data_IF_673847486083
#
_entry.id   IF_673847486083
#
_cell.length_a   1.000
_cell.length_b   1.000
_cell.length_c   1.000
_cell.angle_alpha   90.00
_cell.angle_beta   90.00
_cell.angle_gamma   90.00
#
_symmetry.space_group_name_H-M   'P 1'
#
loop_
_entity.id
_entity.type
_entity.pdbx_description
1 polymer ?
#
# COMPACT_ATOMS: atom_id res chain seq x y z
N UNK A 1 -25.20 -15.51 -30.44
CA UNK A 1 -24.25 -14.14 -30.06
C UNK A 1 -23.49 -13.79 -31.85
N UNK A 2 -23.53 -13.14 -32.11
CA UNK A 2 -22.54 -12.36 -32.95
C UNK A 2 -20.93 -12.03 -32.97
N UNK A 3 -20.28 -13.02 -33.56
CA UNK A 3 -18.82 -12.92 -33.59
C UNK A 3 -18.46 -11.45 -33.09
N UNK A 4 -19.17 -10.46 -34.13
CA UNK A 4 -18.51 -8.79 -33.27
C UNK A 4 -19.37 -8.91 -31.97
N UNK A 5 -19.75 -9.21 -31.30
CA UNK A 5 -20.79 -8.96 -29.90
C UNK A 5 -19.61 -9.97 -29.11
N UNK A 6 -18.80 -10.57 -29.38
CA UNK A 6 -18.42 -11.38 -28.47
C UNK A 6 -16.64 -11.09 -28.22
N UNK A 7 -16.43 -10.16 -29.48
CA UNK A 7 -15.21 -9.29 -29.89
C UNK A 7 -15.30 -7.70 -29.00
N UNK A 8 -16.22 -7.53 -28.93
CA UNK A 8 -16.79 -6.26 -28.07
C UNK A 8 -16.66 -6.43 -26.67
N UNK A 9 -17.46 -7.50 -26.66
CA UNK A 9 -17.24 -7.67 -25.00
C UNK A 9 -15.91 -8.44 -24.02
N UNK A 10 -15.64 -8.89 -25.43
CA UNK A 10 -13.29 -9.18 -24.79
C UNK A 10 -12.88 -8.34 -24.66
N UNK A 11 -12.77 -6.86 -25.69
CA UNK A 11 -12.79 -6.03 -25.25
C UNK A 11 -12.23 -5.29 -24.54
N UNK A 12 -14.16 -4.94 -23.37
CA UNK A 12 -14.20 -4.43 -22.44
C UNK A 12 -14.19 -5.03 -21.05
N UNK A 13 -14.07 -6.11 -21.60
CA UNK A 13 -13.31 -6.94 -20.20
C UNK A 13 -11.83 -6.77 -20.10
N UNK A 14 -11.30 -6.89 -21.10
CA UNK A 14 -9.46 -6.45 -20.74
C UNK A 14 -9.37 -4.74 -20.78
N UNK A 15 -10.07 -4.04 -21.04
CA UNK A 15 -10.00 -2.87 -21.10
C UNK A 15 -10.27 -2.49 -18.62
N UNK A 16 -11.29 -3.45 -18.53
CA UNK A 16 -11.83 -3.17 -17.16
C UNK A 16 -10.69 -4.18 -16.48
N UNK A 17 -9.98 -4.98 -16.90
CA UNK A 17 -8.96 -5.86 -16.01
C UNK A 17 -7.85 -4.44 -15.77
N UNK A 18 -6.95 -3.96 -17.16
CA UNK A 18 -6.01 -2.87 -16.98
C UNK A 18 -6.43 -1.72 -16.08
N UNK A 19 -7.71 -1.37 -16.09
CA UNK A 19 -8.30 -0.61 -14.37
C UNK A 19 -7.61 -1.18 -13.89
N UNK A 20 -8.45 -1.98 -13.28
CA UNK A 20 -8.55 -2.74 -11.96
C UNK A 20 -6.95 -3.13 -11.57
N UNK A 21 -5.89 -3.77 -12.43
CA UNK A 21 -4.26 -3.66 -12.39
C UNK A 21 -3.77 -2.48 -12.05
N UNK A 22 -4.04 -1.33 -13.12
CA UNK A 22 -3.47 0.20 -12.73
C UNK A 22 -4.20 0.99 -11.49
N UNK A 23 -5.10 0.15 -10.71
CA UNK A 23 -5.91 0.77 -9.47
C UNK A 23 -4.97 0.07 -8.53
N UNK A 24 -4.49 -1.55 -8.43
CA UNK A 24 -3.54 -1.75 -7.16
C UNK A 24 -2.36 -1.55 -7.49
N UNK A 25 -2.14 -1.39 -8.34
CA UNK A 25 -0.67 -1.22 -8.90
C UNK A 25 -0.52 0.66 -7.65
N UNK A 26 -1.12 1.50 -8.64
CA UNK A 26 -1.16 3.05 -7.74
C UNK A 26 -1.47 2.62 -6.12
N UNK A 27 -1.82 1.71 -5.36
CA UNK A 27 -2.69 1.38 -4.24
C UNK A 27 -1.13 0.56 -3.32
N UNK A 28 -0.17 -0.50 -4.40
CA UNK A 28 0.95 -0.72 -3.86
C UNK A 28 2.19 0.53 -3.62
N UNK A 29 2.21 1.30 -4.57
CA UNK A 29 3.04 2.27 -4.80
C UNK A 29 2.68 3.26 -3.39
N UNK A 30 1.65 3.44 -3.44
CA UNK A 30 1.03 4.74 -2.19
C UNK A 30 1.36 4.04 -0.67
N UNK A 31 1.46 2.30 -0.28
CA UNK A 31 2.21 1.59 0.84
C UNK A 31 3.26 1.51 1.01
N UNK A 32 4.09 1.35 -0.12
CA UNK A 32 5.41 1.40 -0.24
C UNK A 32 6.53 2.52 0.14
N UNK A 33 5.55 3.79 -0.47
CA UNK A 33 5.89 5.07 0.14
C UNK A 33 5.84 4.98 1.56
N UNK A 34 4.90 4.87 2.37
CA UNK A 34 4.69 5.32 3.66
C UNK A 34 5.28 3.93 4.22
N UNK A 35 5.76 2.67 3.90
CA UNK A 35 6.55 2.29 4.60
C UNK A 35 7.54 2.79 4.28
N UNK A 36 8.52 3.59 2.97
CA UNK A 36 9.72 4.26 3.24
C UNK A 36 9.72 5.07 4.47
N UNK A 37 8.07 5.91 4.33
CA UNK A 37 8.37 7.09 5.44
C UNK A 37 8.84 6.89 6.94
N UNK A 38 8.27 5.55 7.21
CA UNK A 38 8.47 5.31 8.71
C UNK A 38 9.60 4.80 8.78
N UNK A 39 10.22 3.84 7.72
CA UNK A 39 11.58 3.74 8.01
C UNK A 39 12.50 4.85 8.23
N UNK A 40 12.69 5.96 7.42
CA UNK A 40 13.38 7.34 7.41
C UNK A 40 13.05 7.74 8.96
N UNK A 41 11.78 7.85 9.15
CA UNK A 41 11.30 8.06 10.33
C UNK A 41 12.09 7.79 11.49
N UNK A 42 12.31 6.47 11.27
CA UNK A 42 12.96 5.45 12.56
C UNK A 42 14.35 5.99 12.73
N UNK A 43 14.54 5.87 11.59
CA UNK A 43 16.40 6.19 11.16
C UNK A 43 16.79 7.92 11.51
N UNK A 44 16.29 8.29 11.63
CA UNK A 44 15.85 9.68 11.99
C UNK A 44 16.08 9.97 13.41
N UNK A 45 15.05 8.94 13.75
CA UNK A 45 14.90 9.10 15.25
C UNK A 45 16.23 8.66 16.45
N UNK A 46 17.05 7.03 15.93
CA UNK A 46 17.55 6.84 16.06
C UNK A 46 19.43 7.81 15.96
N UNK A 47 18.97 8.74 15.25
CA UNK A 47 20.16 9.49 14.93
C UNK A 47 20.14 10.74 15.58
N UNK A 48 18.70 11.38 16.13
CA UNK A 48 18.61 12.21 16.72
C UNK A 48 19.91 12.03 18.16
N UNK A 49 20.08 12.94 18.86
CA UNK A 49 20.99 13.31 20.40
C UNK A 49 19.92 14.07 20.96
N UNK A 50 19.23 15.18 20.91
CA UNK A 50 18.23 15.95 21.78
C UNK A 50 17.05 15.42 21.94
N UNK A 51 16.07 15.02 23.28
CA UNK A 51 15.17 14.82 23.66
C UNK A 51 13.97 15.59 22.97
N UNK A 52 14.12 16.89 22.68
CA UNK A 52 12.96 17.26 21.40
C UNK A 52 12.81 16.58 20.30
N UNK A 53 14.17 17.15 19.61
CA UNK A 53 14.31 16.45 18.13
C UNK A 53 13.55 14.93 18.19
N UNK A 54 13.82 14.31 19.34
CA UNK A 54 13.18 12.67 19.33
C UNK A 54 11.99 12.48 19.39
N UNK A 55 11.52 13.33 20.59
CA UNK A 55 9.79 13.43 20.82
C UNK A 55 8.65 14.32 19.31
N UNK A 56 9.91 15.08 18.83
CA UNK A 56 8.97 15.30 17.24
C UNK A 56 8.56 14.41 16.45
N UNK A 57 9.96 13.46 16.29
CA UNK A 57 10.60 12.53 15.09
C UNK A 57 9.54 11.06 15.13
N UNK A 58 9.34 10.55 16.98
CA UNK A 58 8.74 9.91 17.48
C UNK A 58 6.76 10.25 16.73
N UNK A 59 6.44 11.10 16.89
CA UNK A 59 5.03 12.22 16.46
C UNK A 59 5.10 11.52 15.68
N UNK A 60 6.28 11.96 14.89
CA UNK A 60 6.05 12.05 12.93
C UNK A 60 6.36 10.66 12.80
N UNK A 61 6.82 9.54 13.11
CA UNK A 61 6.90 8.05 12.92
C UNK A 61 5.93 7.80 13.03
N UNK A 62 4.62 8.06 14.39
CA UNK A 62 3.42 7.42 14.62
C UNK A 62 2.71 7.89 13.55
N UNK A 63 2.43 8.87 13.12
CA UNK A 63 1.80 9.55 12.12
C UNK A 63 2.06 8.86 10.66
N UNK A 64 3.29 8.28 10.36
CA UNK A 64 3.49 7.77 9.14
C UNK A 64 3.37 6.44 9.86
N UNK A 65 3.39 5.46 10.39
CA UNK A 65 2.53 4.60 10.71
C UNK A 65 1.35 4.00 10.30
N UNK A 66 0.10 5.12 10.81
CA UNK A 66 -1.04 5.16 10.25
C UNK A 66 -1.47 5.47 9.09
N UNK A 67 -0.58 6.21 8.49
CA UNK A 67 -0.46 5.85 6.99
C UNK A 67 -0.10 4.65 6.24
N UNK A 68 0.83 4.18 7.19
CA UNK A 68 0.85 3.19 6.49
C UNK A 68 0.13 2.05 6.23
N UNK A 69 -0.31 1.48 7.52
CA UNK A 69 -2.07 0.98 7.98
C UNK A 69 -2.67 1.05 7.22
N UNK A 70 -2.99 2.60 6.86
CA UNK A 70 -4.29 2.62 6.07
C UNK A 70 -3.96 2.46 5.02
N UNK A 71 -2.84 2.87 4.02
CA UNK A 71 -2.41 1.95 2.84
C UNK A 71 -2.93 0.57 2.53
N UNK A 72 -2.18 -0.12 3.64
CA UNK A 72 -2.15 -1.55 3.41
C UNK A 72 -3.72 -2.12 3.85
N UNK A 73 -4.86 -1.65 4.40
CA UNK A 73 -6.03 -1.79 4.66
C UNK A 73 -6.98 -1.06 2.97
N UNK A 74 -6.35 -0.22 2.29
CA UNK A 74 -6.91 0.25 1.24
C UNK A 74 -6.76 -0.94 0.05
N UNK A 75 -5.55 -1.33 0.19
CA UNK A 75 -5.00 -2.62 -0.79
C UNK A 75 -5.45 -3.89 -0.75
N UNK A 76 -5.62 -4.29 0.89
CA UNK A 76 -6.43 -5.84 0.78
C UNK A 76 -7.68 -5.53 0.36
N UNK A 77 -8.56 -4.27 0.69
CA UNK A 77 -10.34 -3.89 0.41
C UNK A 77 -10.00 -4.18 -1.59
N UNK A 78 -9.17 -3.50 -2.20
CA UNK A 78 -9.22 -3.46 -3.40
C UNK A 78 -8.71 -4.41 -4.12
N UNK A 79 -8.07 -5.70 -3.23
CA UNK A 79 -7.57 -6.96 -4.05
C UNK A 79 -8.62 -7.78 -3.32
N UNK A 80 -9.20 -8.02 -2.71
CA UNK A 80 -11.03 -8.22 -2.06
C UNK A 80 -11.66 -8.50 -3.28
N UNK A 81 -11.83 -6.90 -3.45
CA UNK A 81 -12.72 -6.29 -4.48
C UNK A 81 -12.54 -7.39 -6.15
N UNK A 82 -10.96 -7.05 -6.18
CA UNK A 82 -10.84 -8.12 -7.48
C UNK A 82 -10.93 -9.53 -7.23
N UNK A 83 -11.04 -10.59 -5.93
CA UNK A 83 -11.13 -11.81 -6.23
C UNK A 83 -9.89 -12.28 -5.70
N UNK A 84 -8.54 -11.41 -5.08
CA UNK A 84 -7.33 -11.65 -4.47
C UNK A 84 -7.51 -11.79 -3.55
N UNK A 85 -8.22 -12.75 -2.77
CA UNK A 85 -8.36 -13.06 -1.18
C UNK A 85 -7.24 -14.15 -0.26
N UNK A 86 -6.81 -14.40 -0.66
CA UNK A 86 -5.59 -14.62 0.23
C UNK A 86 -4.43 -13.79 -0.03
N UNK A 87 -3.93 -13.32 1.39
CA UNK A 87 -3.04 -12.45 1.19
C UNK A 87 -1.48 -12.47 2.18
N UNK A 88 -1.38 -14.45 1.90
CA UNK A 88 0.27 -14.20 2.08
C UNK A 88 1.36 -13.91 1.52
N UNK A 89 0.91 -13.18 0.60
CA UNK A 89 1.84 -12.79 -0.05
C UNK A 89 2.05 -11.28 0.43
N UNK A 90 1.41 -10.56 0.75
CA UNK A 90 0.92 -9.41 1.15
C UNK A 90 1.94 -8.94 2.30
N UNK A 91 2.40 -10.00 3.46
CA UNK A 91 2.99 -10.26 4.76
C UNK A 91 4.59 -9.63 4.16
N UNK A 92 4.61 -11.13 2.99
CA UNK A 92 5.96 -10.95 2.28
C UNK A 92 6.23 -9.71 2.01
N UNK A 93 5.57 -9.21 0.62
CA UNK A 93 5.76 -7.91 -0.14
C UNK A 93 6.41 -7.00 0.72
N UNK A 94 5.03 -7.07 1.55
CA UNK A 94 4.90 -5.39 2.62
C UNK A 94 5.05 -5.84 3.96
N UNK A 95 6.03 -6.06 4.63
CA UNK A 95 6.04 -6.44 5.48
C UNK A 95 5.82 -5.38 6.84
N UNK A 96 5.04 -5.72 8.12
CA UNK A 96 4.77 -4.50 8.78
C UNK A 96 5.76 -4.24 9.98
N UNK A 97 5.69 -2.45 9.64
CA UNK A 97 6.88 -2.44 10.30
C UNK A 97 6.59 -2.03 11.93
N UNK A 98 7.40 -2.12 12.64
CA UNK A 98 7.67 -2.14 14.25
C UNK A 98 6.97 -0.98 14.35
N UNK A 99 5.76 -0.90 15.67
CA UNK A 99 4.76 0.29 16.05
C UNK A 99 5.71 1.79 16.62
N UNK A 100 6.34 0.80 17.79
CA UNK A 100 7.46 1.52 18.89
C UNK A 100 8.86 1.68 18.19
N UNK A 101 9.26 3.23 18.70
CA UNK A 101 10.89 2.98 18.10
C UNK A 101 11.58 2.84 19.18
#
# INVERSE_FOLDING_TARGET
MSRRSAEAHARIVEEIAREKAATLGRAGERLEAALAEVAERARAWRAADDAQTRAELAAAHERAWHAAEAARQTLLIQREAVGLRHHRDMDVQFPRPPRRL
#
